data_IF_080860577130
#
_entry.id   IF_080860577130
#
_cell.length_a   1.000
_cell.length_b   1.000
_cell.length_c   1.000
_cell.angle_alpha   90.00
_cell.angle_beta   90.00
_cell.angle_gamma   90.00
#
_symmetry.space_group_name_H-M   'P 1'
#
loop_
_entity.id
_entity.type
_entity.pdbx_description
1 polymer ?
#
# COMPACT_ATOMS: atom_id res chain seq x y z
N UNK A 1 -8.46 4.08 7.19
CA UNK A 1 -9.13 2.65 7.20
C UNK A 1 -9.10 1.71 6.31
N UNK A 2 -9.35 2.38 5.26
CA UNK A 2 -9.89 1.90 3.51
C UNK A 2 -8.36 1.24 3.48
N UNK A 3 -7.74 2.35 3.37
CA UNK A 3 -6.44 1.81 2.82
C UNK A 3 -5.60 0.19 3.45
N UNK A 4 -6.02 0.15 4.75
CA UNK A 4 -5.41 -0.72 5.13
C UNK A 4 -6.56 -2.23 4.81
N UNK A 5 -7.58 -2.07 4.73
CA UNK A 5 -8.94 -2.83 4.15
C UNK A 5 -8.50 -3.11 2.60
N UNK A 6 -7.90 -2.24 1.90
CA UNK A 6 -7.10 -2.48 0.53
C UNK A 6 -5.92 -3.30 0.46
N UNK A 7 -5.12 -3.23 1.58
CA UNK A 7 -4.00 -3.89 1.44
C UNK A 7 -4.67 -5.13 2.28
N UNK A 8 -5.25 -5.34 2.80
CA UNK A 8 -5.45 -7.00 3.62
C UNK A 8 -6.36 -7.83 2.31
N UNK A 9 -7.14 -7.19 1.14
CA UNK A 9 -8.00 -7.50 0.17
C UNK A 9 -6.54 -8.14 -0.92
N UNK A 10 -5.72 -7.25 -1.17
CA UNK A 10 -4.57 -7.14 -2.13
C UNK A 10 -3.72 -8.46 -1.65
N UNK A 11 -3.21 -8.82 -0.56
CA UNK A 11 -2.37 -9.53 0.31
C UNK A 11 -3.01 -11.17 -0.09
N UNK A 12 -4.59 -11.28 0.15
CA UNK A 12 -5.33 -12.04 -0.42
C UNK A 12 -5.21 -12.38 -1.65
N UNK A 13 -5.45 -11.58 -2.63
CA UNK A 13 -6.11 -11.93 -4.02
C UNK A 13 -4.47 -12.32 -4.52
N UNK A 14 -3.41 -11.94 -4.15
CA UNK A 14 -1.95 -12.20 -4.28
C UNK A 14 -1.13 -13.71 -3.65
N UNK A 15 -2.47 -13.75 -2.51
CA UNK A 15 -2.19 -15.48 -2.17
C UNK A 15 -1.25 -14.96 -1.31
N UNK A 16 -0.73 -14.20 -0.95
CA UNK A 16 0.02 -14.30 0.81
C UNK A 16 -1.03 -14.37 1.67
N UNK A 17 -0.36 -15.27 2.65
CA UNK A 17 -1.23 -15.15 4.31
C UNK A 17 -0.98 -13.73 5.49
N UNK A 18 -1.76 -13.94 5.83
CA UNK A 18 -1.95 -12.75 6.90
C UNK A 18 -0.81 -12.32 7.70
N UNK A 19 -0.51 -13.50 8.23
CA UNK A 19 1.41 -13.52 8.73
C UNK A 19 2.86 -13.20 7.85
N UNK A 20 2.48 -12.89 6.78
CA UNK A 20 3.61 -12.56 6.15
C UNK A 20 4.16 -11.07 6.35
N UNK A 21 4.97 -10.60 5.83
CA UNK A 21 5.52 -9.44 6.23
C UNK A 21 5.20 -8.73 4.23
N UNK A 22 5.36 -8.01 4.03
CA UNK A 22 5.25 -7.16 2.94
C UNK A 22 6.10 -5.67 3.30
N UNK A 23 6.15 -4.72 2.20
CA UNK A 23 6.79 -3.65 1.40
C UNK A 23 5.76 -3.34 1.31
N UNK A 24 5.43 -1.68 1.08
CA UNK A 24 3.69 -1.26 0.80
C UNK A 24 5.14 0.45 -0.37
N UNK A 25 4.29 0.42 -1.63
CA UNK A 25 4.18 1.58 -2.06
C UNK A 25 3.33 2.26 -2.23
N UNK A 26 3.31 3.39 -1.98
CA UNK A 26 1.55 4.31 -1.86
C UNK A 26 1.69 5.40 -2.93
N UNK A 27 1.12 5.69 -3.97
CA UNK A 27 1.07 6.36 -5.17
C UNK A 27 -0.61 7.51 -4.54
N UNK A 28 -0.23 8.54 -4.50
CA UNK A 28 -1.40 9.68 -4.27
C UNK A 28 -1.50 10.84 -4.66
N UNK A 29 -2.17 11.49 -4.45
CA UNK A 29 -1.75 13.32 -4.38
C UNK A 29 -1.54 13.77 -3.23
N UNK A 30 -0.73 14.91 -3.46
CA UNK A 30 0.24 15.28 -2.14
C UNK A 30 -0.41 15.73 -1.07
N UNK A 31 -2.16 16.24 -0.80
CA UNK A 31 -2.67 16.33 0.04
C UNK A 31 -3.23 14.88 0.46
N UNK A 32 -3.57 13.55 -0.11
CA UNK A 32 -4.07 12.57 0.63
C UNK A 32 -2.18 11.18 0.89
N UNK A 33 -1.65 12.09 0.09
CA UNK A 33 -0.26 11.50 1.51
C UNK A 33 0.60 11.68 2.60
N UNK A 34 0.06 13.24 2.35
CA UNK A 34 0.37 14.03 3.93
C UNK A 34 -0.64 13.31 4.99
N UNK A 35 -1.87 13.21 4.32
CA UNK A 35 -2.75 12.49 5.30
C UNK A 35 -2.15 10.87 5.82
N UNK A 36 -2.07 9.85 4.94
CA UNK A 36 -1.20 9.03 4.88
C UNK A 36 -0.33 8.69 5.61
N UNK A 37 0.81 9.99 5.66
CA UNK A 37 1.82 9.95 5.97
C UNK A 37 2.24 9.81 7.92
N UNK A 38 0.66 10.92 8.11
CA UNK A 38 0.42 10.86 9.78
C UNK A 38 -0.35 9.39 10.05
N UNK A 39 -0.71 8.75 9.24
CA UNK A 39 -1.13 7.31 9.54
C UNK A 39 -0.15 6.17 9.23
N UNK A 40 1.15 6.36 8.96
CA UNK A 40 2.23 5.02 8.53
C UNK A 40 1.96 4.50 9.39
N UNK A 41 2.31 4.69 10.92
CA UNK A 41 2.55 4.05 11.73
C UNK A 41 1.77 2.65 12.41
N UNK A 42 0.44 3.42 11.77
CA UNK A 42 -0.88 2.28 12.09
C UNK A 42 -0.81 1.40 11.23
N UNK A 43 -1.08 1.85 9.44
CA UNK A 43 -1.02 1.03 8.72
C UNK A 43 -0.04 -0.02 8.50
N UNK A 44 1.59 0.46 9.16
CA UNK A 44 2.59 -0.78 8.64
C UNK A 44 2.23 -2.09 10.21
N UNK A 45 1.64 -1.56 11.18
CA UNK A 45 1.18 -2.28 12.47
C UNK A 45 0.37 -3.41 12.37
N UNK A 46 -1.07 -2.65 11.34
CA UNK A 46 -2.29 -3.45 10.87
C UNK A 46 -1.88 -4.10 9.90
N UNK A 47 -0.75 -4.23 9.06
CA UNK A 47 -0.57 -4.77 7.89
C UNK A 47 0.90 -5.71 7.82
N UNK A 48 1.49 -5.64 9.33
CA UNK A 48 2.55 -6.24 8.68
C UNK A 48 3.59 -5.85 7.85
N UNK A 49 3.73 -4.25 7.52
CA UNK A 49 4.57 -4.16 6.34
C UNK A 49 6.41 -3.60 7.26
N UNK A 50 6.90 -3.85 6.60
CA UNK A 50 8.19 -3.84 6.97
C UNK A 50 9.02 -2.31 6.37
N UNK A 51 8.28 -1.51 5.13
CA UNK A 51 8.47 -0.33 4.81
C UNK A 51 7.42 -0.20 3.99
N UNK A 52 6.96 1.50 4.36
CA UNK A 52 5.92 2.06 3.48
C UNK A 52 6.62 2.81 2.75
N UNK A 53 6.66 3.21 1.85
CA UNK A 53 6.85 4.40 0.83
C UNK A 53 5.74 5.29 0.29
N UNK A 54 5.51 6.30 0.71
CA UNK A 54 4.22 7.21 0.48
C UNK A 54 4.41 8.26 -0.60
N UNK A 55 4.36 8.22 -1.86
CA UNK A 55 4.36 9.60 -2.73
C UNK A 55 5.02 9.12 -3.55
N UNK A 56 6.08 8.05 -3.20
CA UNK A 56 6.72 7.22 -4.23
C UNK A 56 5.96 6.96 -6.10
N UNK A 57 6.44 7.17 -6.76
CA UNK A 57 6.19 6.77 -8.24
C UNK A 57 7.10 5.74 -8.49
N UNK A 58 6.58 4.25 -8.22
CA UNK A 58 6.87 3.28 -8.62
C UNK A 58 7.18 3.16 -10.18
N UNK A 59 8.81 3.16 -10.68
CA UNK A 59 8.83 3.33 -11.85
C UNK A 59 8.37 1.76 -12.17
N UNK A 60 8.38 2.14 -13.68
CA UNK A 60 7.96 0.70 -14.76
C UNK A 60 8.80 -0.36 -14.32
N UNK A 61 10.43 -0.10 -13.70
CA UNK A 61 10.84 -1.27 -13.86
C UNK A 61 10.12 -1.94 -12.12
N UNK A 62 9.80 -2.19 -11.37
CA UNK A 62 8.88 -2.64 -10.58
C UNK A 62 8.84 -3.89 -10.86
N UNK A 63 8.70 -4.96 -9.87
CA UNK A 63 8.98 -6.11 -9.85
C UNK A 63 7.85 -7.13 -10.09
N UNK A 64 7.87 -7.62 -11.17
CA UNK A 64 6.39 -8.23 -12.01
C UNK A 64 5.98 -9.49 -10.55
N UNK A 65 6.31 -9.25 -9.50
CA UNK A 65 5.66 -9.96 -8.36
C UNK A 65 5.09 -9.18 -7.61
N UNK A 66 5.00 -7.52 -8.07
CA UNK A 66 4.15 -6.46 -6.95
C UNK A 66 2.73 -6.74 -7.59
N UNK A 67 2.41 -6.97 -6.21
CA UNK A 67 0.61 -6.93 -6.35
C UNK A 67 -0.23 -5.11 -6.39
N UNK A 68 -0.57 -4.82 -6.94
CA UNK A 68 -1.35 -3.41 -7.49
C UNK A 68 -2.67 -2.99 -7.54
N UNK A 69 -3.26 -2.46 -6.58
CA UNK A 69 -4.78 -1.73 -6.41
C UNK A 69 -4.70 -0.75 -6.88
N UNK A 70 -5.90 -0.11 -7.20
CA UNK A 70 -6.18 1.74 -6.78
C UNK A 70 -7.42 1.75 -6.85
N UNK A 71 -7.81 2.43 -5.96
CA UNK A 71 -8.79 3.44 -5.00
C UNK A 71 -9.22 4.63 -4.95
N UNK A 72 -10.20 4.86 -4.73
CA UNK A 72 -10.53 6.45 -5.17
C UNK A 72 -10.95 6.70 -3.59
N UNK A 73 -10.22 7.64 -3.21
CA UNK A 73 -10.01 8.01 -1.66
C UNK A 73 -10.35 9.57 -2.05
N UNK A 74 -11.59 10.14 -1.48
CA UNK A 74 -11.82 11.72 -1.49
C UNK A 74 -11.85 11.90 -2.79
N UNK A 75 -12.16 11.96 -3.75
CA UNK A 75 -12.76 12.17 -5.02
C UNK A 75 -10.65 12.09 -6.01
N UNK A 76 -9.93 11.45 -4.98
CA UNK A 76 -8.86 11.18 -5.85
C UNK A 76 -8.11 9.87 -5.50
N UNK A 77 -7.15 9.85 -6.58
CA UNK A 77 -7.03 8.59 -7.00
C UNK A 77 -5.44 7.75 -6.04
N UNK A 78 -5.85 6.92 -5.34
CA UNK A 78 -5.01 6.37 -4.61
C UNK A 78 -4.39 4.61 -5.10
N UNK A 79 -2.84 4.79 -5.17
CA UNK A 79 -2.49 3.27 -5.77
C UNK A 79 -1.77 2.86 -4.33
N UNK A 80 -2.09 1.51 -4.49
CA UNK A 80 -1.76 0.58 -3.27
C UNK A 80 -0.94 -0.22 -4.36
N UNK A 81 0.69 -0.98 -3.79
CA UNK A 81 1.29 -1.86 -4.44
C UNK A 81 2.09 -2.46 -3.03
N UNK A 82 2.03 -3.76 -3.29
CA UNK A 82 2.82 -4.35 -2.28
C UNK A 82 3.70 -5.68 -2.58
N UNK A 83 4.64 -5.88 -2.08
CA UNK A 83 5.32 -7.58 -2.41
C UNK A 83 5.83 -8.07 -0.88
N UNK A 84 6.19 -9.23 -1.35
CA UNK A 84 6.20 -10.22 0.33
C UNK A 84 7.91 -9.49 0.42
N UNK A 85 8.04 -9.35 1.27
CA UNK A 85 9.80 -9.03 2.16
C UNK A 85 10.04 -10.24 2.78
#
# INVERSE_FOLDING_TARGET
REVVRVIQNLRKSSGLEISDRINLWITSSEEVAASLTTYSAYIAEETLAEGIEIGAVLSDDAPDASATETLELDDALVTVTLEKA
#
